data_IF_388281726195
#
_entry.id   IF_388281726195
#
_cell.length_a   1.000
_cell.length_b   1.000
_cell.length_c   1.000
_cell.angle_alpha   90.00
_cell.angle_beta   90.00
_cell.angle_gamma   90.00
#
_symmetry.space_group_name_H-M   'P 1'
#
loop_
_entity.id
_entity.type
_entity.pdbx_description
1 polymer ?
#
# COMPACT_ATOMS: atom_id res chain seq x y z
N UNK A 1 26.97 23.08 21.92
CA UNK A 1 28.58 22.64 22.13
C UNK A 1 28.40 21.28 21.83
N UNK A 2 29.09 20.56 20.71
CA UNK A 2 29.38 19.02 20.59
C UNK A 2 30.07 18.58 21.79
N UNK A 3 29.93 17.19 22.37
CA UNK A 3 30.47 16.93 23.30
C UNK A 3 31.83 16.49 22.78
N UNK A 4 32.69 17.32 22.75
CA UNK A 4 34.87 17.19 22.38
C UNK A 4 34.92 16.00 23.43
N UNK A 5 34.66 15.82 24.66
CA UNK A 5 35.69 14.53 25.43
C UNK A 5 34.59 13.49 25.19
N UNK A 6 35.63 12.44 24.89
CA UNK A 6 34.79 10.67 24.57
C UNK A 6 34.91 10.45 26.40
N UNK A 7 34.09 9.97 26.79
CA UNK A 7 33.64 9.08 27.89
C UNK A 7 34.38 7.64 27.55
N UNK A 8 36.13 7.39 28.50
CA UNK A 8 36.38 6.16 28.22
C UNK A 8 36.05 5.05 29.33
N UNK A 9 35.65 5.79 30.15
CA UNK A 9 35.05 5.06 31.68
C UNK A 9 33.85 4.57 31.95
N UNK A 10 33.22 3.51 31.92
CA UNK A 10 31.61 3.42 32.42
C UNK A 10 31.24 4.45 33.67
N UNK A 11 32.39 4.53 34.61
CA UNK A 11 32.03 5.36 36.04
C UNK A 11 31.88 7.05 35.75
N UNK A 12 32.46 7.44 34.70
CA UNK A 12 32.26 8.82 34.17
C UNK A 12 31.09 8.86 33.39
N UNK A 13 30.74 8.45 33.32
CA UNK A 13 28.62 8.51 32.64
C UNK A 13 28.48 9.95 33.25
N UNK A 14 28.04 10.36 33.00
CA UNK A 14 27.33 12.10 33.42
C UNK A 14 25.84 11.78 32.94
N UNK A 15 25.37 12.12 34.07
CA UNK A 15 23.99 11.96 33.69
C UNK A 15 23.69 13.24 33.17
N UNK A 16 23.14 13.45 31.72
CA UNK A 16 22.19 15.50 31.56
C UNK A 16 21.19 15.25 31.74
N UNK A 17 20.21 16.14 33.20
CA UNK A 17 19.03 16.16 33.22
C UNK A 17 18.26 17.53 32.80
N UNK A 18 18.90 17.87 31.55
CA UNK A 18 18.31 18.67 30.45
C UNK A 18 18.11 18.62 29.10
N UNK A 19 17.45 18.66 28.40
CA UNK A 19 17.51 18.36 26.54
C UNK A 19 18.53 18.62 26.05
N UNK A 20 18.97 16.51 25.89
CA UNK A 20 20.37 16.69 25.16
C UNK A 20 19.95 17.56 23.24
N UNK A 21 20.45 18.35 23.05
CA UNK A 21 20.56 18.66 21.47
C UNK A 21 20.92 18.15 20.37
N UNK A 22 20.15 16.90 20.20
CA UNK A 22 20.69 16.02 19.27
C UNK A 22 20.53 16.37 17.82
N UNK A 23 21.21 17.81 16.83
CA UNK A 23 20.83 17.65 15.81
C UNK A 23 21.63 16.56 14.95
N UNK A 24 20.44 15.81 14.22
CA UNK A 24 20.80 14.38 13.42
C UNK A 24 21.13 15.13 11.93
N UNK A 25 21.91 15.73 11.54
CA UNK A 25 22.34 15.50 9.73
C UNK A 25 22.47 14.97 9.45
N UNK A 26 21.55 13.76 8.89
CA UNK A 26 21.85 12.37 8.34
C UNK A 26 22.30 12.74 6.46
N UNK A 27 23.44 12.53 6.38
CA UNK A 27 23.37 13.04 5.41
C UNK A 27 22.81 11.53 4.30
N UNK A 28 22.87 11.67 2.86
CA UNK A 28 22.41 10.43 1.84
C UNK A 28 23.76 9.50 1.64
N UNK A 29 24.97 10.04 1.64
CA UNK A 29 26.29 9.61 0.97
C UNK A 29 25.94 9.83 -0.27
N UNK A 30 26.76 9.75 -0.77
CA UNK A 30 27.83 9.74 -2.22
C UNK A 30 26.21 8.84 -3.33
N UNK A 31 26.24 8.04 -3.17
CA UNK A 31 25.04 6.83 -3.79
C UNK A 31 23.82 7.49 -3.76
N UNK A 32 23.25 7.41 -2.32
CA UNK A 32 22.09 8.28 -2.28
C UNK A 32 21.78 9.79 -3.14
N UNK A 33 23.12 10.81 -2.71
CA UNK A 33 23.04 12.08 -3.83
C UNK A 33 22.83 11.92 -5.09
N UNK A 34 23.34 10.94 -5.79
CA UNK A 34 23.52 10.67 -7.14
C UNK A 34 21.70 9.93 -7.62
N UNK A 35 21.29 9.27 -6.65
CA UNK A 35 19.84 8.59 -6.50
C UNK A 35 18.65 9.66 -6.67
N UNK A 36 19.05 10.54 -6.07
CA UNK A 36 18.51 12.01 -5.14
C UNK A 36 18.55 12.87 -6.49
N UNK A 37 19.92 13.41 -7.53
CA UNK A 37 20.21 14.33 -8.70
C UNK A 37 19.65 13.28 -9.90
N UNK A 38 19.37 11.95 -9.72
CA UNK A 38 18.79 11.39 -10.81
C UNK A 38 17.31 11.65 -10.73
N UNK A 39 16.69 11.63 -9.50
CA UNK A 39 15.04 11.45 -9.71
C UNK A 39 14.82 12.66 -10.29
N UNK A 40 16.06 14.09 -9.52
CA UNK A 40 15.52 15.60 -9.64
C UNK A 40 15.59 15.32 -11.17
N UNK A 41 16.78 15.41 -12.02
CA UNK A 41 17.36 15.77 -13.00
C UNK A 41 16.77 14.79 -14.45
N UNK A 42 16.57 14.02 -14.18
CA UNK A 42 15.84 13.07 -15.45
C UNK A 42 14.54 12.11 -15.13
N UNK A 43 14.20 11.97 -13.63
CA UNK A 43 13.12 11.75 -13.47
C UNK A 43 13.18 10.12 -13.40
N UNK A 44 14.52 9.56 -12.80
CA UNK A 44 14.79 8.41 -13.01
C UNK A 44 15.44 7.56 -11.78
N UNK A 45 15.45 6.41 -11.88
CA UNK A 45 15.56 5.79 -10.35
C UNK A 45 16.99 4.77 -10.47
N UNK A 46 17.94 5.33 -9.76
CA UNK A 46 19.56 5.18 -9.76
C UNK A 46 19.36 3.56 -9.31
N UNK A 47 19.96 2.78 -9.61
CA UNK A 47 20.95 1.95 -8.64
C UNK A 47 21.68 1.50 -8.94
N UNK A 48 22.37 0.60 -8.11
CA UNK A 48 23.67 -0.09 -8.02
C UNK A 48 23.91 -1.41 -8.02
N UNK A 49 24.65 -2.20 -8.81
CA UNK A 49 24.67 -3.14 -9.32
C UNK A 49 26.39 -3.61 -8.15
N UNK A 50 26.40 -4.98 -7.51
CA UNK A 50 27.32 -6.02 -7.23
C UNK A 50 28.53 -6.39 -8.19
N UNK A 51 29.60 -6.18 -8.39
CA UNK A 51 30.67 -6.49 -9.17
C UNK A 51 30.69 -7.80 -9.16
N UNK A 52 30.43 -8.65 -8.02
CA UNK A 52 30.86 -10.03 -7.44
C UNK A 52 29.63 -10.70 -7.29
N UNK A 53 28.69 -10.67 -6.25
CA UNK A 53 27.51 -11.66 -6.56
C UNK A 53 26.39 -11.20 -7.52
N UNK A 54 26.76 -9.96 -8.72
CA UNK A 54 25.68 -9.80 -9.31
C UNK A 54 24.31 -8.67 -8.89
N UNK A 55 24.12 -8.68 -7.21
CA UNK A 55 22.60 -8.38 -6.93
C UNK A 55 22.45 -7.01 -7.30
N UNK A 56 21.54 -6.26 -7.88
CA UNK A 56 21.53 -4.62 -7.79
C UNK A 56 20.18 -4.15 -6.97
N UNK A 57 20.51 -2.90 -6.43
CA UNK A 57 19.69 -2.71 -5.13
C UNK A 57 19.18 -0.88 -5.74
N UNK A 58 17.88 -0.83 -4.98
CA UNK A 58 17.57 0.35 -5.25
C UNK A 58 17.20 0.61 -3.48
N UNK A 59 17.03 1.88 -3.29
CA UNK A 59 18.34 2.95 -3.79
C UNK A 59 19.70 2.51 -4.11
N UNK A 60 20.45 3.20 -5.38
CA UNK A 60 21.12 2.98 -5.12
C UNK A 60 22.09 3.44 -3.73
N UNK A 61 23.79 2.63 -3.95
CA UNK A 61 24.35 2.40 -2.67
C UNK A 61 25.51 2.15 -2.84
N UNK A 62 26.46 2.61 -1.60
CA UNK A 62 27.88 2.42 -2.44
C UNK A 62 28.54 1.24 -1.58
N UNK A 63 28.08 0.18 -1.16
CA UNK A 63 28.73 -0.71 -0.47
C UNK A 63 27.55 -2.37 -0.79
N UNK A 64 27.52 -3.09 -0.87
CA UNK A 64 27.11 -4.30 -1.39
C UNK A 64 26.85 -5.41 0.16
N UNK A 65 25.74 -5.52 0.74
CA UNK A 65 25.51 -5.83 2.05
C UNK A 65 25.62 -7.27 2.32
N UNK A 66 25.62 -7.88 1.00
CA UNK A 66 26.01 -9.53 1.16
C UNK A 66 27.48 -9.72 1.06
N UNK A 67 28.38 -8.91 -0.23
CA UNK A 67 29.63 -9.01 -0.09
C UNK A 67 30.97 -8.43 0.34
N UNK A 68 30.41 -7.25 1.29
CA UNK A 68 30.97 -5.91 2.25
C UNK A 68 32.23 -5.27 1.14
N UNK A 69 31.56 -5.50 -0.25
CA UNK A 69 32.65 -4.60 -1.12
C UNK A 69 31.76 -3.47 -1.77
N UNK A 70 32.75 -2.72 -2.29
CA UNK A 70 32.49 -0.91 -3.14
C UNK A 70 31.37 -1.34 -4.11
N UNK A 71 30.52 -0.87 -4.38
CA UNK A 71 29.47 -0.80 -5.87
C UNK A 71 29.92 0.37 -6.28
N UNK A 72 30.46 0.48 -7.65
CA UNK A 72 30.70 1.68 -8.38
C UNK A 72 29.76 1.50 -10.03
N UNK A 73 29.09 0.60 -10.19
CA UNK A 73 28.27 0.34 -11.21
C UNK A 73 27.21 0.59 -10.74
N UNK A 74 26.69 1.80 -11.52
CA UNK A 74 24.94 2.46 -10.98
C UNK A 74 24.65 2.73 -12.54
N UNK A 75 23.14 2.38 -12.44
CA UNK A 75 22.66 2.83 -13.91
C UNK A 75 21.04 2.83 -13.89
N UNK A 76 20.26 3.93 -14.38
CA UNK A 76 18.89 4.06 -14.17
C UNK A 76 17.90 3.04 -14.98
N UNK A 77 17.15 2.65 -13.72
CA UNK A 77 15.78 1.74 -14.46
C UNK A 77 15.08 1.87 -15.24
N UNK A 78 14.61 1.55 -15.97
CA UNK A 78 13.56 1.96 -17.10
C UNK A 78 12.28 1.25 -17.07
N UNK A 79 12.57 -0.25 -16.60
CA UNK A 79 11.39 -1.35 -16.09
C UNK A 79 10.04 -0.55 -14.72
N UNK A 80 9.10 -0.88 -15.55
CA UNK A 80 7.54 -0.34 -14.22
C UNK A 80 8.12 -1.49 -13.15
N UNK A 81 7.81 -0.63 -12.05
CA UNK A 81 7.73 -1.01 -10.46
C UNK A 81 6.36 -2.18 -10.49
N UNK A 82 6.20 -2.98 -9.34
CA UNK A 82 4.84 -3.88 -9.15
C UNK A 82 4.69 -3.51 -8.15
N UNK A 83 3.61 -3.42 -7.13
CA UNK A 83 2.95 -3.01 -5.96
C UNK A 83 2.89 -4.46 -5.10
N UNK A 84 4.39 -4.31 -4.37
CA UNK A 84 4.23 -5.49 -3.44
C UNK A 84 3.73 -6.14 -2.07
N UNK A 85 3.35 -5.05 -1.77
CA UNK A 85 2.72 -4.98 -0.10
C UNK A 85 1.86 -3.09 -0.89
N UNK A 86 0.95 -3.10 0.44
CA UNK A 86 -0.17 -1.91 0.65
C UNK A 86 -0.66 -2.06 1.71
N UNK A 87 -1.03 -0.83 2.08
CA UNK A 87 -2.36 -0.37 2.94
C UNK A 87 -2.84 0.68 2.57
N UNK A 88 -4.05 0.92 3.59
CA UNK A 88 -4.82 2.10 3.23
C UNK A 88 -5.00 2.96 4.96
N UNK A 89 -4.49 4.12 4.87
CA UNK A 89 -4.19 4.59 5.88
C UNK A 89 -5.37 5.78 6.01
N UNK A 90 -6.68 5.14 6.94
CA UNK A 90 -8.16 6.16 6.75
C UNK A 90 -8.49 6.66 8.45
N UNK A 91 -7.02 6.86 9.02
CA UNK A 91 -7.48 7.67 10.29
C UNK A 91 -6.17 8.63 10.51
N UNK A 92 -6.45 9.68 10.97
CA UNK A 92 -5.17 10.67 10.82
C UNK A 92 -4.39 9.99 12.31
N UNK A 93 -3.30 11.65 12.67
CA UNK A 93 -2.49 11.37 13.63
C UNK A 93 -3.56 10.93 14.96
N UNK A 94 -4.42 12.12 15.03
CA UNK A 94 -5.35 11.80 16.88
C UNK A 94 -5.99 10.63 16.67
N UNK A 95 -6.03 9.74 15.21
CA UNK A 95 -7.28 8.48 15.56
C UNK A 95 -8.20 8.50 14.89
N UNK A 96 -8.50 9.78 14.58
CA UNK A 96 -9.97 10.02 13.81
C UNK A 96 -10.09 9.32 12.58
N UNK A 97 -11.34 9.57 11.65
CA UNK A 97 -11.25 9.04 10.60
C UNK A 97 -10.90 10.19 9.74
N UNK A 98 -10.67 10.11 8.71
CA UNK A 98 -9.88 11.06 7.42
C UNK A 98 -10.84 11.40 6.56
N UNK A 99 -11.21 12.50 6.01
CA UNK A 99 -11.85 12.86 4.52
C UNK A 99 -11.08 12.17 3.13
N UNK A 100 -10.07 12.33 3.26
CA UNK A 100 -9.01 11.65 2.46
C UNK A 100 -8.24 10.85 2.36
N UNK A 101 -8.79 9.47 2.79
CA UNK A 101 -7.81 8.27 2.95
C UNK A 101 -6.61 7.85 1.83
N UNK A 102 -5.59 7.76 2.51
CA UNK A 102 -4.19 7.41 1.48
C UNK A 102 -4.34 5.95 1.21
N UNK A 103 -3.48 5.65 0.07
CA UNK A 103 -3.12 4.51 -0.11
C UNK A 103 -1.48 4.61 -0.05
N UNK A 104 -0.50 3.74 0.79
CA UNK A 104 1.09 4.04 0.74
C UNK A 104 1.15 2.04 0.16
N UNK A 105 2.07 2.12 -0.56
CA UNK A 105 2.62 0.63 -1.30
C UNK A 105 4.34 0.48 -0.99
N UNK A 106 4.78 -0.57 -0.50
CA UNK A 106 5.95 -0.60 -1.43
C UNK A 106 6.00 -1.00 -2.52
N UNK A 107 6.83 -0.33 -3.24
CA UNK A 107 7.09 -1.01 -5.23
C UNK A 107 8.60 -1.27 -4.95
N UNK A 108 8.14 -2.25 -5.64
CA UNK A 108 9.90 -3.31 -6.01
C UNK A 108 9.74 -3.44 -8.06
N UNK A 109 11.06 -3.74 -8.02
CA UNK A 109 11.23 -3.49 -8.97
C UNK A 109 12.27 -5.15 -9.74
N UNK A 110 11.53 -5.68 -10.95
CA UNK A 110 12.13 -7.14 -11.45
C UNK A 110 13.79 -7.24 -11.22
N UNK A 111 14.30 -8.05 -10.65
CA UNK A 111 15.55 -8.41 -10.20
C UNK A 111 16.19 -7.32 -9.36
N UNK A 112 15.72 -6.49 -8.79
CA UNK A 112 16.51 -5.34 -8.24
C UNK A 112 15.93 -5.28 -6.82
N UNK A 113 16.92 -5.62 -5.65
CA UNK A 113 16.77 -5.81 -4.35
C UNK A 113 16.39 -4.22 -3.87
N UNK A 114 15.61 -4.57 -2.74
CA UNK A 114 14.96 -3.02 -2.08
C UNK A 114 13.63 -2.75 -2.64
N UNK A 115 12.85 -1.59 -2.28
CA UNK A 115 11.76 -0.81 -2.76
C UNK A 115 11.99 0.86 -2.63
N UNK A 116 10.75 1.21 -3.07
CA UNK A 116 10.30 2.45 -2.79
C UNK A 116 9.04 2.17 -2.17
N UNK A 117 8.90 2.70 -0.86
CA UNK A 117 7.85 2.76 -0.26
C UNK A 117 7.15 4.47 -0.88
N UNK A 118 5.84 4.62 -1.44
CA UNK A 118 5.40 6.01 -1.64
C UNK A 118 4.08 5.87 -1.69
N UNK A 119 3.01 6.77 -1.93
CA UNK A 119 1.66 6.76 -2.81
C UNK A 119 1.49 6.50 -3.69
N UNK A 120 0.21 5.10 -3.34
CA UNK A 120 -0.09 4.29 -4.74
C UNK A 120 -1.36 5.68 -4.95
N UNK A 121 -1.40 5.85 -6.31
CA UNK A 121 -2.13 7.10 -6.91
C UNK A 121 -3.79 6.13 -7.33
N UNK A 122 -4.63 5.44 -6.30
CA UNK A 122 -5.75 5.18 -5.60
C UNK A 122 -6.90 5.69 -5.76
N UNK A 123 -7.71 6.18 -6.23
CA UNK A 123 -8.98 6.71 -5.64
C UNK A 123 -9.69 5.99 -4.82
N UNK A 124 -9.76 4.57 -5.41
CA UNK A 124 -10.50 3.38 -4.57
C UNK A 124 -9.25 2.37 -3.84
N UNK A 125 -9.04 2.43 -3.08
CA UNK A 125 -8.39 1.11 -2.19
C UNK A 125 -9.00 -0.49 -2.66
N UNK A 126 -9.56 -0.56 -3.22
CA UNK A 126 -10.23 -1.83 -3.97
C UNK A 126 -9.43 -2.00 -5.54
N UNK A 127 -9.62 -0.82 -5.90
CA UNK A 127 -8.22 -0.91 -7.18
C UNK A 127 -6.98 -1.28 -7.02
N UNK A 128 -6.50 -1.85 -6.11
CA UNK A 128 -4.85 -1.85 -5.57
C UNK A 128 -5.07 -3.52 -5.55
N UNK A 129 -3.98 -3.81 -5.97
CA UNK A 129 -3.79 -5.72 -6.16
C UNK A 129 -2.38 -5.90 -5.84
N UNK A 130 -1.95 -6.76 -5.36
CA UNK A 130 -0.51 -7.37 -5.08
C UNK A 130 -0.03 -7.52 -6.53
N UNK A 131 1.39 -7.37 -7.08
CA UNK A 131 1.58 -7.46 -8.24
C UNK A 131 1.18 -6.33 -9.41
N UNK A 132 0.33 -5.61 -9.61
CA UNK A 132 -0.22 -4.69 -9.97
C UNK A 132 1.58 -3.82 -10.11
N UNK A 133 1.50 -3.67 -11.61
CA UNK A 133 2.27 -3.01 -12.56
C UNK A 133 1.67 -0.95 -12.83
N UNK A 134 3.17 -0.78 -11.81
CA UNK A 134 3.10 0.51 -11.55
C UNK A 134 4.22 1.77 -12.19
N UNK A 135 4.01 2.84 -12.44
CA UNK A 135 4.85 4.02 -12.75
C UNK A 135 5.03 5.08 -11.99
N UNK A 136 6.11 5.99 -11.92
CA UNK A 136 5.86 7.09 -11.47
C UNK A 136 5.19 8.19 -11.90
N UNK A 137 4.70 9.07 -11.11
CA UNK A 137 4.36 10.31 -11.68
C UNK A 137 4.86 11.11 -11.22
N UNK A 138 5.80 11.72 -11.28
CA UNK A 138 6.86 12.97 -11.34
C UNK A 138 6.29 14.20 -11.08
N UNK A 139 6.53 15.19 -10.33
CA UNK A 139 6.86 16.28 -10.53
C UNK A 139 6.86 17.52 -11.99
N UNK A 140 6.43 18.51 -12.09
CA UNK A 140 7.36 19.19 -13.32
C UNK A 140 8.47 19.31 -13.05
N UNK A 141 9.52 19.27 -13.95
CA UNK A 141 11.08 19.15 -13.72
C UNK A 141 11.39 20.64 -12.80
N UNK A 142 10.92 21.47 -13.32
CA UNK A 142 11.19 22.98 -12.59
C UNK A 142 10.65 23.08 -10.94
N UNK A 143 9.98 21.88 -10.37
CA UNK A 143 9.44 21.44 -9.22
C UNK A 143 10.24 20.63 -8.41
N UNK A 144 11.06 20.00 -9.30
CA UNK A 144 11.95 19.03 -8.37
C UNK A 144 12.87 19.06 -7.40
N UNK A 145 12.93 18.81 -6.58
CA UNK A 145 14.80 19.34 -5.77
C UNK A 145 15.61 18.11 -5.18
N UNK A 146 15.07 16.60 -5.83
CA UNK A 146 15.94 15.60 -5.36
C UNK A 146 15.22 14.55 -4.07
N UNK A 147 14.01 15.34 -3.65
CA UNK A 147 13.38 14.45 -2.31
C UNK A 147 12.68 13.36 -3.12
N UNK A 148 12.46 12.56 -2.34
CA UNK A 148 11.31 11.25 -2.50
C UNK A 148 10.00 12.16 -3.02
N UNK A 149 10.02 13.40 -1.76
CA UNK A 149 8.72 13.67 -2.63
C UNK A 149 8.16 14.47 -3.94
N UNK A 150 9.18 14.41 -4.80
CA UNK A 150 9.36 15.09 -6.45
C UNK A 150 8.42 13.61 -7.08
N UNK A 151 8.28 12.65 -6.09
CA UNK A 151 7.49 11.54 -6.94
C UNK A 151 5.77 11.74 -5.99
N UNK A 152 4.54 12.22 -7.05
CA UNK A 152 3.74 12.72 -6.50
C UNK A 152 2.90 11.41 -6.16
N UNK A 153 2.97 10.42 -6.74
CA UNK A 153 2.36 9.02 -6.43
C UNK A 153 2.40 7.93 -7.46
N UNK A 154 2.41 6.66 -7.26
CA UNK A 154 2.25 5.20 -8.50
C UNK A 154 1.44 5.08 -8.74
N UNK A 155 1.42 5.61 -10.26
CA UNK A 155 0.25 5.42 -10.57
C UNK A 155 0.02 4.19 -11.62
N UNK A 156 -1.26 3.18 -11.63
CA UNK A 156 -0.95 1.62 -12.26
C UNK A 156 -1.06 1.67 -13.94
N UNK A 157 -0.22 0.73 -14.65
CA UNK A 157 0.27 1.16 -15.98
C UNK A 157 -1.00 0.47 -16.50
N UNK A 158 -1.76 1.05 -17.19
CA UNK A 158 -2.99 -0.05 -18.33
C UNK A 158 -2.04 -0.94 -18.86
N UNK A 159 -1.55 -2.24 -18.47
CA UNK A 159 -1.60 -3.07 -19.66
C UNK A 159 -2.91 -3.34 -20.03
N UNK A 160 -3.81 -2.99 -20.76
CA UNK A 160 -5.02 -3.70 -21.42
C UNK A 160 -4.25 -5.19 -21.81
N UNK A 161 -4.81 -6.31 -21.75
CA UNK A 161 -4.78 -7.04 -21.76
C UNK A 161 -5.74 -7.08 -23.19
N UNK A 162 -4.95 -6.39 -24.70
CA UNK A 162 -5.67 -6.27 -25.60
C UNK A 162 -6.71 -7.02 -25.92
N UNK A 163 -7.89 -7.16 -25.71
CA UNK A 163 -9.16 -7.72 -26.69
C UNK A 163 -9.32 -8.56 -27.34
N UNK A 164 -8.75 -9.79 -28.05
CA UNK A 164 -8.54 -10.10 -29.00
C UNK A 164 -10.24 -10.18 -29.49
N UNK A 165 -9.76 -9.48 -30.38
CA UNK A 165 -11.33 -8.83 -31.47
C UNK A 165 -11.65 -10.32 -31.93
N UNK A 166 -12.72 -10.68 -31.61
CA UNK A 166 -13.30 -11.92 -32.44
C UNK A 166 -14.66 -11.26 -33.35
N UNK A 167 -13.94 -11.04 -34.18
CA UNK A 167 -15.21 -10.05 -34.91
C UNK A 167 -15.97 -11.14 -35.18
N UNK A 168 -17.40 -11.13 -34.68
CA UNK A 168 -18.76 -11.75 -34.84
C UNK A 168 -19.81 -11.98 -34.05
N UNK A 169 -20.78 -10.98 -34.45
CA UNK A 169 -22.30 -11.20 -34.04
C UNK A 169 -22.57 -10.43 -32.83
N UNK A 170 -23.62 -9.45 -32.97
CA UNK A 170 -24.71 -8.97 -32.60
C UNK A 170 -24.97 -9.68 -30.66
N UNK A 171 -24.68 -8.61 -30.07
CA UNK A 171 -24.97 -8.46 -28.50
C UNK A 171 -25.44 -7.52 -27.73
N UNK A 172 -26.61 -7.24 -27.58
CA UNK A 172 -27.33 -6.02 -26.92
C UNK A 172 -26.60 -6.05 -25.25
N UNK A 173 -26.80 -4.83 -24.63
CA UNK A 173 -26.88 -4.33 -22.92
C UNK A 173 -26.71 -5.61 -22.13
N UNK A 174 -25.30 -5.51 -21.56
CA UNK A 174 -25.02 -6.80 -20.48
C UNK A 174 -24.37 -6.35 -19.43
N UNK A 175 -24.40 -5.07 -19.16
CA UNK A 175 -23.35 -4.26 -18.08
C UNK A 175 -24.40 -4.03 -16.50
N UNK A 176 -26.15 -4.44 -16.48
CA UNK A 176 -26.68 -3.97 -15.64
C UNK A 176 -26.84 -5.66 -14.98
N UNK A 177 -27.09 -6.32 -15.12
CA UNK A 177 -26.99 -7.39 -14.92
C UNK A 177 -26.03 -8.27 -13.88
N UNK A 178 -25.16 -7.86 -13.95
CA UNK A 178 -23.81 -8.58 -13.21
C UNK A 178 -23.47 -7.34 -11.83
N UNK A 179 -23.53 -6.35 -11.59
CA UNK A 179 -24.18 -5.62 -10.20
C UNK A 179 -24.87 -6.11 -9.25
N UNK A 180 -26.45 -6.22 -9.78
CA UNK A 180 -27.24 -6.58 -9.07
C UNK A 180 -26.85 -8.45 -8.85
N UNK A 181 -26.41 -9.22 -9.65
CA UNK A 181 -25.83 -10.32 -9.38
C UNK A 181 -25.14 -10.31 -7.76
N UNK A 182 -24.15 -9.59 -8.10
CA UNK A 182 -22.93 -9.47 -6.97
C UNK A 182 -23.90 -9.10 -5.92
N UNK A 183 -24.63 -8.18 -5.58
CA UNK A 183 -25.64 -6.93 -4.64
C UNK A 183 -26.37 -8.19 -3.98
N UNK A 184 -27.23 -9.15 -4.93
CA UNK A 184 -28.26 -10.57 -4.58
C UNK A 184 -26.95 -11.53 -3.51
N UNK A 185 -25.34 -11.79 -4.38
CA UNK A 185 -24.46 -12.30 -3.36
C UNK A 185 -24.43 -12.40 -1.96
N UNK A 186 -23.74 -10.64 -1.64
CA UNK A 186 -23.60 -10.10 -0.60
C UNK A 186 -24.34 -10.18 -0.10
N UNK A 187 -25.72 -9.96 0.01
CA UNK A 187 -27.21 -9.98 0.81
C UNK A 187 -27.18 -11.28 1.64
N UNK A 188 -27.16 -12.41 1.05
CA UNK A 188 -27.41 -13.45 1.41
C UNK A 188 -26.04 -14.21 2.14
N UNK A 189 -25.38 -13.60 2.03
CA UNK A 189 -23.94 -14.12 2.82
C UNK A 189 -23.88 -13.22 3.92
N UNK A 190 -24.80 -12.11 4.13
CA UNK A 190 -25.06 -11.15 5.50
C UNK A 190 -25.67 -12.25 6.38
N UNK A 191 -27.40 -12.62 5.66
CA UNK A 191 -27.97 -13.30 6.20
C UNK A 191 -27.47 -14.56 6.80
N UNK A 192 -26.71 -15.40 6.14
CA UNK A 192 -26.28 -16.74 6.80
C UNK A 192 -25.69 -16.65 7.74
N UNK A 193 -24.59 -15.06 7.66
CA UNK A 193 -23.52 -15.39 8.61
C UNK A 193 -24.60 -15.16 10.24
N UNK A 194 -25.32 -14.75 10.40
CA UNK A 194 -25.99 -14.40 11.45
C UNK A 194 -25.47 -13.38 12.31
N UNK A 195 -24.87 -12.47 11.90
CA UNK A 195 -23.89 -11.26 12.08
C UNK A 195 -24.95 -10.17 12.84
N UNK A 196 -24.83 -9.92 14.25
CA UNK A 196 -25.62 -8.95 14.95
C UNK A 196 -25.43 -7.93 14.05
N UNK A 197 -26.50 -7.29 13.48
CA UNK A 197 -26.82 -5.87 12.97
C UNK A 197 -27.24 -4.76 13.70
N UNK A 198 -27.51 -4.98 15.06
CA UNK A 198 -28.08 -3.96 15.93
C UNK A 198 -27.93 -2.32 15.41
N UNK A 199 -27.25 -1.77 14.55
CA UNK A 199 -26.66 -0.37 14.57
C UNK A 199 -27.45 -0.38 12.86
N UNK A 200 -27.60 -0.90 11.84
CA UNK A 200 -27.63 -1.01 10.73
C UNK A 200 -29.29 -1.79 9.80
N UNK A 201 -29.73 -2.35 11.35
CA UNK A 201 -31.33 -3.28 11.02
C UNK A 201 -32.01 -2.36 9.91
N UNK A 202 -32.18 -1.21 10.30
CA UNK A 202 -33.28 -0.49 9.13
C UNK A 202 -32.39 -0.04 8.21
N UNK A 203 -31.48 -0.18 7.61
CA UNK A 203 -31.13 0.50 6.69
C UNK A 203 -30.99 -1.06 5.73
N UNK A 204 -30.51 -2.34 6.55
CA UNK A 204 -30.09 -3.01 5.65
C UNK A 204 -31.81 -3.81 5.13
N UNK A 205 -33.08 -3.09 5.70
CA UNK A 205 -34.22 -3.78 5.48
C UNK A 205 -34.96 -3.10 4.17
N UNK A 206 -34.23 -1.65 4.11
CA UNK A 206 -34.23 -0.95 3.26
C UNK A 206 -33.38 -1.64 1.69
N UNK A 207 -32.28 -1.97 1.45
CA UNK A 207 -31.28 -2.58 0.90
C UNK A 207 -32.20 -3.92 0.62
N UNK A 208 -32.60 -4.88 1.24
CA UNK A 208 -33.50 -6.04 0.77
C UNK A 208 -34.48 -5.65 -0.09
N UNK A 209 -35.39 -4.37 0.38
CA UNK A 209 -36.53 -4.33 -0.42
C UNK A 209 -36.16 -4.00 -1.75
N UNK A 210 -35.00 -2.52 -1.37
CA UNK A 210 -34.23 -2.72 -2.85
C UNK A 210 -33.75 -3.45 -4.29
N UNK A 211 -33.15 -4.40 -3.38
CA UNK A 211 -32.75 -5.26 -4.25
C UNK A 211 -33.36 -6.95 -4.80
N UNK A 212 -34.53 -6.66 -4.01
CA UNK A 212 -35.46 -7.68 -4.28
C UNK A 212 -36.18 -7.20 -5.58
N UNK A 213 -36.75 -5.44 -5.42
CA UNK A 213 -37.13 -4.76 -6.87
C UNK A 213 -35.88 -4.41 -8.06
N UNK A 214 -34.86 -5.30 -7.83
CA UNK A 214 -34.25 -4.75 -8.95
C UNK A 214 -33.53 -3.16 -8.86
N UNK A 215 -33.69 -2.64 -8.23
CA UNK A 215 -33.68 -1.07 -8.01
C UNK A 215 -32.08 -0.89 -8.00
N UNK A 216 -31.68 0.17 -8.43
CA UNK A 216 -30.07 1.01 -8.86
C UNK A 216 -29.82 1.47 -7.01
N UNK A 217 -29.02 0.70 -6.97
CA UNK A 217 -28.13 0.77 -5.50
C UNK A 217 -27.53 2.08 -5.20
N UNK A 218 -27.62 3.33 -4.11
CA UNK A 218 -26.75 4.43 -4.24
C UNK A 218 -25.44 3.84 -3.88
N UNK A 219 -24.33 4.91 -4.47
CA UNK A 219 -22.57 4.86 -4.03
C UNK A 219 -22.51 4.49 -2.76
N UNK A 220 -23.27 4.99 -1.56
CA UNK A 220 -23.37 4.67 -0.10
C UNK A 220 -24.21 3.60 0.31
N UNK A 221 -25.02 2.95 -0.52
CA UNK A 221 -26.15 1.79 -0.16
C UNK A 221 -24.77 0.81 -0.55
N UNK A 222 -24.19 0.76 -1.85
CA UNK A 222 -23.57 -0.48 -2.12
C UNK A 222 -21.98 -0.45 -1.20
N UNK A 223 -21.44 0.66 -0.58
CA UNK A 223 -20.54 0.58 0.35
C UNK A 223 -20.95 -0.12 1.83
N UNK A 224 -21.88 0.43 2.07
CA UNK A 224 -22.49 0.04 3.22
C UNK A 224 -22.51 -1.82 2.95
N UNK A 225 -23.22 -2.11 2.12
CA UNK A 225 -23.51 -3.81 1.84
C UNK A 225 -22.12 -4.47 1.81
N UNK A 226 -20.74 -3.86 0.79
CA UNK A 226 -19.50 -4.29 0.97
C UNK A 226 -19.06 -4.24 2.34
N UNK A 227 -19.34 -3.13 3.46
CA UNK A 227 -18.74 -3.30 4.42
C UNK A 227 -19.28 -4.48 5.51
N UNK A 228 -20.79 -4.42 5.32
CA UNK A 228 -21.17 -5.08 5.88
C UNK A 228 -21.03 -6.45 5.46
N UNK A 229 -20.52 -7.33 4.33
CA UNK A 229 -20.49 -8.22 3.45
C UNK A 229 -18.96 -8.71 4.17
N UNK A 230 -17.74 -7.81 4.53
CA UNK A 230 -16.72 -8.11 5.34
C UNK A 230 -16.81 -8.15 6.55
N UNK A 231 -17.69 -7.63 7.46
CA UNK A 231 -17.74 -8.24 8.71
C UNK A 231 -18.68 -9.17 8.31
N UNK A 232 -19.38 -9.59 8.19
CA UNK A 232 -20.21 -11.43 8.07
C UNK A 232 -19.35 -12.44 8.09
N UNK A 233 -18.34 -12.16 6.85
CA UNK A 233 -17.04 -12.64 6.46
C UNK A 233 -16.35 -12.99 8.20
N UNK A 234 -15.58 -11.92 8.27
CA UNK A 234 -14.86 -11.88 9.45
C UNK A 234 -15.67 -12.77 10.62
N UNK A 235 -17.10 -12.25 10.96
CA UNK A 235 -17.80 -12.90 12.08
C UNK A 235 -17.87 -14.57 12.03
N UNK A 236 -18.29 -14.80 10.56
CA UNK A 236 -18.17 -16.37 10.38
C UNK A 236 -16.71 -17.14 10.48
N UNK A 237 -15.56 -16.54 10.19
CA UNK A 237 -14.33 -16.88 10.64
C UNK A 237 -13.95 -17.13 12.45
N UNK A 238 -14.48 -15.89 12.55
CA UNK A 238 -14.29 -15.96 14.22
C UNK A 238 -15.04 -17.25 15.17
N UNK A 239 -16.94 -17.51 14.32
CA UNK A 239 -17.20 -18.60 15.25
C UNK A 239 -16.42 -19.66 14.61
N UNK A 240 -16.16 -20.09 13.15
CA UNK A 240 -15.66 -21.02 13.27
C UNK A 240 -14.49 -21.14 13.92
N UNK A 241 -13.35 -19.72 14.13
CA UNK A 241 -12.18 -20.37 15.08
C UNK A 241 -12.75 -20.51 16.99
N UNK A 242 -14.01 -19.98 17.02
CA UNK A 242 -14.39 -20.53 18.40
C UNK A 242 -14.50 -21.80 18.75
N UNK A 243 -15.66 -22.31 17.56
CA UNK A 243 -16.24 -23.70 17.49
C UNK A 243 -14.99 -24.87 17.63
N UNK A 244 -13.81 -24.81 17.03
CA UNK A 244 -12.39 -25.37 17.11
C UNK A 244 -11.74 -25.21 18.32
N UNK A 245 -12.43 -23.92 19.06
CA UNK A 245 -10.95 -24.38 20.05
C UNK A 245 -11.50 -25.40 21.25
N UNK A 246 -10.55 -26.37 22.03
CA UNK A 246 -10.94 -27.13 22.84
C UNK A 246 -11.09 -26.12 24.42
N UNK A 247 -12.13 -26.82 25.24
CA UNK A 247 -12.42 -26.11 26.15
C UNK A 247 -11.45 -26.30 27.29
N UNK A 248 -10.28 -26.63 26.94
CA UNK A 248 -9.38 -26.98 27.85
C UNK A 248 -8.39 -25.56 27.57
N UNK A 249 -8.50 -25.03 26.41
CA UNK A 249 -7.67 -24.00 25.57
C UNK A 249 -8.21 -22.41 26.44
N UNK A 250 -8.78 -22.79 26.58
CA UNK A 250 -10.19 -21.76 27.18
C UNK A 250 -10.13 -21.19 28.37
N UNK A 251 -9.23 -19.85 28.84
CA UNK A 251 -9.11 -19.29 30.09
C UNK A 251 -10.10 -19.70 30.62
N UNK A 252 -10.27 -20.10 31.86
CA UNK A 252 -11.69 -19.91 32.70
C UNK A 252 -12.08 -18.08 32.82
N UNK A 253 -12.95 -17.78 32.53
CA UNK A 253 -13.87 -17.00 32.91
C UNK A 253 -14.38 -16.86 34.41
#
# INVERSE_FOLDING_TARGET
MPILEKLAQPGQARHWTDSIPLEYHYTAGVAGEEFRRELRDNGRFLVSKCSKCKSTYIPARMYCPDCFIEMKDQFPIDKPGYVYSFTCVNRNRSGSDTDSPVTVGLVKFEGVKGGIIHLLAAEDPDSVSIGMKVAPSLKNLGERTGAITDILAFKPISTVPSKITVEGGRAERQNVGKVDDQARSLLHSIEESGYPVEEDEMTISSLRSKIGKGELLTREEDKLLRRLGDKAREWRKAVKSSSETEPGDTLSG
#
